data_IF_341110543980
#
_entry.id   IF_341110543980
#
_cell.length_a   1.000
_cell.length_b   1.000
_cell.length_c   1.000
_cell.angle_alpha   90.00
_cell.angle_beta   90.00
_cell.angle_gamma   90.00
#
_symmetry.space_group_name_H-M   'P 1'
#
loop_
_entity.id
_entity.type
_entity.pdbx_description
1 polymer ?
#
# COMPACT_ATOMS: atom_id res chain seq x y z
N UNK A 1 28.34 -50.54 -13.35
CA UNK A 1 27.57 -50.75 -15.24
C UNK A 1 27.35 -49.79 -15.40
N UNK A 2 27.99 -49.43 -17.06
CA UNK A 2 27.98 -48.28 -17.61
C UNK A 2 26.91 -48.45 -18.45
N UNK A 3 25.64 -48.78 -19.20
CA UNK A 3 24.76 -48.95 -20.25
C UNK A 3 24.99 -47.48 -21.12
N UNK A 4 25.77 -48.00 -22.41
CA UNK A 4 26.50 -47.03 -23.22
C UNK A 4 24.91 -46.77 -23.58
N UNK A 5 23.92 -46.00 -22.94
CA UNK A 5 22.51 -45.64 -23.57
C UNK A 5 23.34 -45.00 -25.43
N UNK A 6 22.41 -45.64 -26.41
CA UNK A 6 22.61 -45.73 -27.68
C UNK A 6 22.78 -43.69 -28.16
N UNK A 7 23.14 -42.79 -28.42
CA UNK A 7 23.18 -41.67 -28.63
C UNK A 7 22.06 -41.29 -29.11
N UNK A 8 21.35 -41.58 -29.92
CA UNK A 8 19.72 -41.49 -30.75
C UNK A 8 18.51 -41.69 -29.37
N UNK A 9 18.97 -42.52 -28.62
CA UNK A 9 17.93 -42.87 -27.43
C UNK A 9 17.75 -41.25 -26.12
N UNK A 10 19.41 -40.86 -25.78
CA UNK A 10 19.38 -40.25 -25.15
C UNK A 10 19.03 -38.95 -25.55
N UNK A 11 19.59 -38.60 -26.56
CA UNK A 11 19.06 -37.08 -27.44
C UNK A 11 17.43 -37.21 -27.54
N UNK A 12 16.94 -38.33 -27.46
CA UNK A 12 15.72 -37.87 -27.51
C UNK A 12 15.30 -37.95 -26.03
N UNK A 13 15.60 -38.99 -24.87
CA UNK A 13 15.39 -38.33 -23.73
C UNK A 13 15.33 -37.15 -23.25
N UNK A 14 16.34 -36.47 -23.65
CA UNK A 14 16.60 -34.96 -23.33
C UNK A 14 15.89 -34.05 -24.13
N UNK A 15 15.67 -34.22 -25.56
CA UNK A 15 14.17 -33.54 -25.66
C UNK A 15 12.71 -33.58 -25.44
N UNK A 16 12.97 -34.85 -24.84
CA UNK A 16 11.36 -35.29 -24.45
C UNK A 16 11.27 -34.26 -22.28
N UNK A 17 12.74 -34.50 -21.85
CA UNK A 17 12.38 -33.84 -20.59
C UNK A 17 12.69 -32.18 -21.10
N UNK A 18 13.07 -31.12 -21.93
CA UNK A 18 12.73 -30.41 -22.02
C UNK A 18 11.28 -29.90 -22.54
N UNK A 19 10.74 -30.51 -23.45
CA UNK A 19 9.54 -30.12 -23.51
C UNK A 19 8.17 -30.39 -22.35
N UNK A 20 8.76 -31.41 -21.90
CA UNK A 20 8.41 -31.33 -20.63
C UNK A 20 8.42 -30.61 -19.38
N UNK A 21 9.57 -29.63 -19.14
CA UNK A 21 9.95 -28.52 -18.07
C UNK A 21 9.07 -27.33 -18.95
N UNK A 22 9.19 -27.10 -20.15
CA UNK A 22 7.92 -25.94 -20.60
C UNK A 22 6.92 -25.97 -20.26
N UNK A 23 6.10 -27.84 -20.91
CA UNK A 23 4.56 -27.58 -20.23
C UNK A 23 4.26 -27.79 -18.89
N UNK A 24 5.49 -27.64 -17.84
CA UNK A 24 5.29 -27.45 -16.58
C UNK A 24 5.66 -26.43 -15.83
N UNK A 25 6.17 -25.17 -16.39
CA UNK A 25 6.32 -24.12 -16.51
C UNK A 25 5.23 -23.61 -16.99
N UNK A 26 4.51 -23.53 -18.16
CA UNK A 26 3.47 -22.78 -18.55
C UNK A 26 1.98 -23.46 -17.53
N UNK A 27 2.27 -24.37 -17.11
CA UNK A 27 1.07 -25.30 -16.15
C UNK A 27 1.20 -24.53 -14.63
N UNK A 28 2.24 -24.37 -14.48
CA UNK A 28 2.78 -23.42 -13.12
C UNK A 28 1.51 -22.35 -12.85
N UNK A 29 1.40 -21.54 -14.44
CA UNK A 29 0.24 -20.06 -13.30
C UNK A 29 -0.92 -20.83 -13.39
N UNK A 30 -1.65 -21.73 -14.03
CA UNK A 30 -3.35 -22.31 -13.82
C UNK A 30 -3.04 -22.78 -12.37
N UNK A 31 -1.59 -23.48 -11.85
CA UNK A 31 -2.35 -24.71 -11.53
C UNK A 31 -1.32 -23.56 -9.86
N UNK A 32 -1.00 -22.65 -9.55
CA UNK A 32 -1.12 -21.34 -8.51
C UNK A 32 -2.39 -20.42 -8.22
N UNK A 33 -3.00 -20.59 -9.88
CA UNK A 33 -4.44 -19.67 -9.45
C UNK A 33 -5.45 -20.56 -8.79
N UNK A 34 -5.41 -21.93 -9.07
CA UNK A 34 -6.28 -22.92 -8.16
C UNK A 34 -5.77 -22.85 -6.50
N UNK A 35 -4.44 -23.55 -6.46
CA UNK A 35 -3.81 -23.14 -4.97
C UNK A 35 -4.52 -21.90 -4.60
N UNK A 36 -4.42 -20.17 -5.18
CA UNK A 36 -4.11 -19.34 -4.83
C UNK A 36 -6.36 -19.43 -4.42
N UNK A 37 -6.73 -19.76 -5.06
CA UNK A 37 -8.20 -20.10 -4.83
C UNK A 37 -8.77 -20.65 -3.67
N UNK A 38 -8.22 -22.23 -4.20
CA UNK A 38 -8.55 -22.81 -2.65
C UNK A 38 -7.71 -22.64 -1.83
N UNK A 39 -6.63 -22.19 -1.19
CA UNK A 39 -6.05 -21.25 -0.48
C UNK A 39 -6.12 -20.05 0.33
N UNK A 40 -7.31 -19.16 -0.84
CA UNK A 40 -7.60 -17.89 0.28
C UNK A 40 -6.96 -16.80 -0.07
N UNK A 41 -5.30 -17.03 -0.35
CA UNK A 41 -4.08 -16.41 -0.97
C UNK A 41 -4.27 -15.17 -1.91
N UNK A 42 -5.25 -15.07 -2.63
CA UNK A 42 -5.71 -14.12 -3.86
C UNK A 42 -5.45 -13.04 -3.36
N UNK A 43 -4.74 -12.56 -3.17
CA UNK A 43 -4.83 -10.95 -3.25
C UNK A 43 -4.42 -10.11 -4.95
N UNK A 44 -5.30 -10.88 -5.75
CA UNK A 44 -4.81 -10.70 -6.97
C UNK A 44 -5.27 -8.95 -7.46
N UNK A 45 -4.59 -7.82 -7.09
CA UNK A 45 -5.14 -6.86 -7.30
C UNK A 45 -5.45 -6.80 -8.74
N UNK A 46 -6.20 -7.23 -9.78
CA UNK A 46 -6.27 -6.66 -11.16
C UNK A 46 -6.91 -5.46 -11.60
N UNK A 47 -5.99 -4.15 -11.67
CA UNK A 47 -6.32 -3.35 -12.17
C UNK A 47 -7.07 -2.09 -11.35
N UNK A 48 -7.81 -1.54 -11.51
CA UNK A 48 -8.45 -0.39 -11.03
C UNK A 48 -9.47 -1.06 -9.95
N UNK A 49 -10.01 -0.46 -9.17
CA UNK A 49 -10.71 -1.06 -8.16
C UNK A 49 -12.07 -1.80 -8.65
N UNK A 50 -12.67 -2.68 -9.56
CA UNK A 50 -13.43 -2.76 -10.26
C UNK A 50 -14.44 -3.87 -9.29
N UNK A 51 -14.45 -3.61 -7.73
CA UNK A 51 -15.26 -3.77 -7.06
C UNK A 51 -16.75 -3.01 -7.16
N UNK A 52 -17.69 -4.12 -7.38
CA UNK A 52 -19.30 -3.44 -6.87
C UNK A 52 -19.21 -2.85 -6.22
N UNK A 53 -19.50 -1.38 -5.53
CA UNK A 53 -19.42 -0.42 -4.83
C UNK A 53 -20.81 -0.74 -3.60
N UNK A 54 -21.11 -2.02 -3.36
CA UNK A 54 -22.18 -2.25 -2.57
C UNK A 54 -21.64 -2.40 -1.06
N UNK A 55 -21.28 -1.04 -0.76
CA UNK A 55 -21.49 -0.66 0.70
C UNK A 55 -22.56 -1.76 1.53
N UNK A 56 -21.82 -2.51 2.81
CA UNK A 56 -22.21 -3.13 3.96
C UNK A 56 -22.55 -1.99 4.77
N UNK A 57 -24.03 -1.34 4.97
CA UNK A 57 -24.46 -0.65 6.49
C UNK A 57 -24.18 -1.35 7.66
N UNK A 58 -24.44 -2.43 7.27
CA UNK A 58 -24.81 -3.14 8.68
C UNK A 58 -23.54 -3.62 9.42
N UNK A 59 -22.51 -3.67 8.51
CA UNK A 59 -20.96 -3.35 9.22
C UNK A 59 -20.18 -2.14 9.30
N UNK A 60 -19.98 -2.41 10.76
CA UNK A 60 -19.05 -1.25 11.04
C UNK A 60 -18.12 -1.24 11.38
N UNK A 61 -16.47 -0.65 10.68
CA UNK A 61 -15.10 -0.44 11.46
C UNK A 61 -14.83 0.40 12.11
N UNK A 62 -14.06 0.33 12.65
CA UNK A 62 -13.35 1.11 13.31
C UNK A 62 -11.87 1.69 12.97
N UNK A 63 -11.72 2.76 12.32
CA UNK A 63 -10.30 3.04 11.81
C UNK A 63 -9.50 4.39 12.53
N UNK A 64 -8.92 4.28 13.14
CA UNK A 64 -8.04 4.73 13.87
C UNK A 64 -6.48 5.91 13.18
N UNK A 65 -6.43 6.53 13.70
CA UNK A 65 -5.20 7.55 12.84
C UNK A 65 -4.48 7.90 13.76
N UNK A 66 -3.43 7.74 13.58
CA UNK A 66 -2.09 8.05 14.44
C UNK A 66 -0.75 8.79 13.58
N UNK A 67 -0.51 10.01 14.16
CA UNK A 67 0.72 10.94 13.26
C UNK A 67 1.59 10.67 14.39
N UNK A 68 2.41 10.38 13.98
CA UNK A 68 4.16 10.24 14.24
C UNK A 68 4.83 11.15 13.43
N UNK A 69 5.89 11.74 14.62
CA UNK A 69 7.17 12.26 14.00
C UNK A 69 8.56 11.26 13.90
N UNK A 70 8.93 11.37 12.76
CA UNK A 70 10.61 10.68 13.06
C UNK A 70 11.65 11.43 14.15
N UNK A 71 12.29 11.44 14.18
CA UNK A 71 13.57 11.60 15.35
C UNK A 71 13.94 13.24 14.74
N UNK A 72 14.26 13.52 14.07
CA UNK A 72 14.49 14.76 12.93
C UNK A 72 13.78 15.61 13.51
N UNK A 73 12.65 14.98 12.87
CA UNK A 73 11.22 15.87 12.12
C UNK A 73 10.35 17.15 13.08
N UNK A 74 10.94 18.53 12.96
CA UNK A 74 10.30 19.40 13.67
C UNK A 74 9.16 19.82 13.26
N UNK A 75 8.53 18.97 12.17
CA UNK A 75 6.91 19.64 12.02
C UNK A 75 5.98 19.50 13.15
N UNK A 76 4.78 19.99 13.35
CA UNK A 76 3.89 19.92 13.32
C UNK A 76 3.30 19.02 12.45
N UNK A 77 2.89 17.45 13.23
CA UNK A 77 1.67 16.89 12.37
C UNK A 77 0.58 16.05 13.04
N UNK A 78 -0.76 16.15 12.45
CA UNK A 78 -2.04 15.40 13.22
C UNK A 78 -2.70 15.02 12.38
N UNK A 79 -3.40 14.08 13.07
CA UNK A 79 -4.87 14.24 12.31
C UNK A 79 -6.20 14.90 13.17
N UNK A 80 -7.13 15.85 11.94
CA UNK A 80 -7.88 16.17 12.28
C UNK A 80 -8.86 15.53 13.64
N UNK A 81 -9.01 13.83 13.34
CA UNK A 81 -9.76 12.61 14.35
C UNK A 81 -9.09 11.69 14.46
N UNK A 82 -9.09 11.80 16.01
CA UNK A 82 -8.42 9.96 16.40
C UNK A 82 -8.73 9.02 15.31
N UNK A 83 -10.08 9.29 15.58
CA UNK A 83 -10.76 8.21 14.82
C UNK A 83 -12.35 8.30 13.78
N UNK A 84 -12.35 7.23 13.29
CA UNK A 84 -13.67 7.61 12.48
C UNK A 84 -14.39 5.99 12.14
N UNK A 85 -15.96 6.20 12.38
CA UNK A 85 -16.59 4.92 12.04
C UNK A 85 -17.04 4.55 10.58
N UNK A 86 -16.57 3.57 9.67
CA UNK A 86 -16.75 3.39 8.64
C UNK A 86 -17.48 2.53 8.04
N UNK A 87 -18.62 2.14 7.37
CA UNK A 87 -19.02 1.23 6.18
C UNK A 87 -17.92 0.71 5.45
N UNK A 88 -17.82 -1.12 5.47
CA UNK A 88 -17.37 -1.57 4.52
C UNK A 88 -17.38 -1.38 3.01
N UNK A 89 -17.06 -0.77 1.82
CA UNK A 89 -17.46 -0.69 0.29
C UNK A 89 -17.56 0.96 0.68
N UNK A 90 -17.67 1.35 1.40
CA UNK A 90 -17.89 3.18 1.69
C UNK A 90 -16.45 3.72 1.13
N UNK A 91 -16.51 5.34 0.28
CA UNK A 91 -15.32 5.75 0.21
C UNK A 91 -15.44 7.05 1.46
N UNK A 92 -14.98 7.25 2.27
CA UNK A 92 -14.19 7.84 3.40
C UNK A 92 -13.27 8.58 3.50
N UNK A 93 -13.28 9.67 3.73
CA UNK A 93 -12.18 10.99 3.85
C UNK A 93 -11.61 11.25 5.17
N UNK A 94 -10.55 11.65 5.44
CA UNK A 94 -10.13 11.80 6.28
C UNK A 94 -8.80 12.93 6.58
N UNK A 95 -8.53 13.85 7.10
CA UNK A 95 -7.97 15.06 6.47
C UNK A 95 -6.91 15.00 8.08
N UNK A 96 -5.42 15.35 7.14
CA UNK A 96 -3.68 15.39 8.18
C UNK A 96 -3.62 16.91 7.86
N UNK A 97 -3.16 17.22 9.11
CA UNK A 97 -2.77 18.77 9.03
C UNK A 97 -1.25 18.88 9.16
N UNK A 98 0.08 19.76 8.42
CA UNK A 98 1.10 19.49 8.38
C UNK A 98 1.41 20.97 8.64
N UNK A 99 2.80 21.43 9.46
CA UNK A 99 3.14 22.48 9.51
C UNK A 99 4.53 22.42 9.51
N UNK A 100 5.14 23.72 8.79
CA UNK A 100 6.53 23.82 8.82
C UNK A 100 6.97 25.07 10.29
N UNK A 101 7.35 24.96 11.35
CA UNK A 101 7.92 25.98 12.15
C UNK A 101 9.04 26.45 12.35
N UNK A 102 9.66 26.11 10.59
CA UNK A 102 11.38 26.53 10.69
C UNK A 102 11.09 27.96 9.66
N UNK A 103 12.46 28.57 10.02
CA UNK A 103 12.69 29.59 8.97
C UNK A 103 13.11 28.92 7.59
N UNK A 104 12.90 28.26 7.25
CA UNK A 104 13.39 27.57 5.87
C UNK A 104 12.71 26.45 5.34
N UNK A 105 13.15 26.05 4.00
CA UNK A 105 12.27 25.20 3.43
C UNK A 105 12.96 24.47 3.61
N UNK A 106 11.55 23.04 4.19
CA UNK A 106 12.35 21.60 4.32
C UNK A 106 11.19 21.02 3.24
N UNK A 107 11.30 19.54 3.16
CA UNK A 107 10.78 19.11 2.44
C UNK A 107 10.66 17.25 3.67
N UNK A 108 9.47 16.88 3.33
CA UNK A 108 8.81 15.60 4.48
C UNK A 108 8.73 14.77 3.12
N UNK A 109 8.11 13.44 3.95
CA UNK A 109 7.93 12.22 3.17
C UNK A 109 6.83 11.86 4.39
N UNK A 110 5.62 11.78 4.24
CA UNK A 110 4.92 10.29 5.40
C UNK A 110 4.66 9.56 4.58
N UNK A 111 4.99 8.20 5.50
CA UNK A 111 5.01 6.59 5.13
C UNK A 111 4.05 6.39 5.87
N UNK A 112 2.84 5.67 5.02
CA UNK A 112 1.98 4.87 6.45
C UNK A 112 2.46 3.54 6.75
N UNK A 113 1.42 3.05 7.92
CA UNK A 113 1.30 1.89 8.11
C UNK A 113 0.23 1.26 8.75
N UNK A 114 -0.67 0.18 8.31
CA UNK A 114 -1.96 -0.14 8.53
C UNK A 114 -1.54 -1.54 9.59
N UNK A 115 -2.46 -1.68 10.76
CA UNK A 115 -2.59 -2.97 11.37
C UNK A 115 -3.60 -2.77 11.74
N UNK A 116 -4.20 -4.33 11.79
CA UNK A 116 -3.35 -5.47 11.80
C UNK A 116 -2.99 -5.93 10.17
N UNK A 117 -2.22 -6.53 10.35
CA UNK A 117 -1.47 -6.93 8.84
C UNK A 117 -2.60 -7.65 7.70
N UNK A 118 -3.23 -8.81 8.52
CA UNK A 118 -4.37 -8.92 7.66
C UNK A 118 -5.26 -7.99 7.14
N UNK A 119 -5.48 -6.79 8.05
CA UNK A 119 -6.32 -6.22 7.46
C UNK A 119 -5.70 -5.32 6.33
N UNK A 120 -4.73 -4.77 5.89
CA UNK A 120 -3.68 -3.81 4.92
C UNK A 120 -4.14 -4.54 3.76
N UNK A 121 -3.87 -5.38 3.35
CA UNK A 121 -4.52 -5.77 1.78
C UNK A 121 -5.96 -5.61 1.81
N UNK A 122 -6.90 -5.18 2.58
CA UNK A 122 -8.22 -4.70 2.09
C UNK A 122 -8.37 -2.96 2.54
N UNK A 123 -7.15 -2.59 2.61
CA UNK A 123 -7.54 -0.70 2.78
C UNK A 123 -6.71 -0.27 1.44
N UNK A 124 -7.80 0.37 1.07
CA UNK A 124 -7.61 0.87 -0.48
C UNK A 124 -7.50 2.18 -0.45
N UNK A 125 -6.11 3.01 -0.37
CA UNK A 125 -5.84 4.10 -0.38
C UNK A 125 -6.29 4.70 -2.61
N UNK A 126 -7.46 5.83 -2.26
CA UNK A 126 -7.86 6.09 -3.70
C UNK A 126 -6.95 7.17 -4.36
N UNK A 127 -6.44 7.85 -2.84
CA UNK A 127 -5.65 8.77 -3.41
C UNK A 127 -4.06 9.06 -3.19
N UNK A 128 -3.03 8.40 -4.17
CA UNK A 128 -1.52 8.63 -4.47
C UNK A 128 -1.19 9.59 -3.47
N UNK A 129 -1.30 11.06 -3.05
CA UNK A 129 -1.11 12.81 -2.87
C UNK A 129 -0.09 12.05 -1.52
N UNK A 130 -0.79 11.25 -0.49
CA UNK A 130 0.08 11.60 0.77
C UNK A 130 1.43 10.61 0.57
N UNK A 131 1.95 9.75 -0.33
CA UNK A 131 3.54 9.55 -0.70
C UNK A 131 4.27 10.18 -1.58
N UNK A 132 3.53 11.79 -2.06
CA UNK A 132 4.26 12.57 -2.75
C UNK A 132 5.15 13.50 -1.65
N UNK A 133 6.32 14.22 -2.06
CA UNK A 133 7.34 14.68 -1.11
C UNK A 133 6.21 16.16 -1.14
N UNK A 134 6.74 16.60 0.21
CA UNK A 134 5.70 18.04 0.67
C UNK A 134 6.89 18.83 0.86
N UNK A 135 7.28 20.11 -0.19
CA UNK A 135 7.77 21.03 0.54
C UNK A 135 7.11 22.28 1.30
N UNK A 136 7.11 22.48 2.08
CA UNK A 136 6.69 23.73 2.92
C UNK A 136 7.40 24.91 2.91
N UNK A 137 7.30 25.73 2.80
CA UNK A 137 8.08 27.18 2.98
C UNK A 137 8.29 27.40 4.93
N UNK A 138 8.66 28.67 5.00
CA UNK A 138 8.74 28.70 6.71
C UNK A 138 7.50 29.16 6.91
N UNK A 139 7.02 28.95 8.27
CA UNK A 139 5.39 29.07 8.57
C UNK A 139 3.99 28.51 7.78
N UNK A 140 4.86 27.48 6.79
CA UNK A 140 3.62 27.20 6.11
C UNK A 140 2.78 26.02 6.41
N UNK A 141 1.33 26.36 6.38
CA UNK A 141 0.61 25.02 7.25
C UNK A 141 -0.12 24.46 5.85
N UNK A 142 -0.38 23.11 5.54
CA UNK A 142 -1.34 22.84 4.47
C UNK A 142 -1.99 21.60 4.97
N UNK A 143 -3.35 21.32 4.46
CA UNK A 143 -4.42 20.38 5.01
C UNK A 143 -3.95 19.15 3.85
N UNK A 144 -3.94 17.86 4.12
CA UNK A 144 -3.58 16.53 3.20
C UNK A 144 -4.97 15.89 3.53
N UNK A 145 -5.94 15.63 2.36
CA UNK A 145 -6.98 14.93 2.39
C UNK A 145 -6.30 13.53 2.23
N UNK A 146 -6.87 12.86 3.07
CA UNK A 146 -6.66 11.26 2.45
C UNK A 146 -7.91 10.62 1.96
N UNK A 147 -8.82 9.97 1.15
CA UNK A 147 -9.36 9.22 0.54
C UNK A 147 -9.29 7.43 0.42
N UNK A 148 -10.24 7.06 1.54
CA UNK A 148 -9.60 5.77 1.59
C UNK A 148 -11.10 4.95 1.52
N UNK A 149 -11.26 3.49 1.09
CA UNK A 149 -11.97 2.85 1.11
C UNK A 149 -11.55 1.41 1.75
N UNK A 150 -12.60 0.58 2.60
CA UNK A 150 -11.90 -0.54 2.96
C UNK A 150 -13.19 -1.58 2.81
N UNK A 151 -12.00 -2.54 2.26
CA UNK A 151 -13.07 -3.31 1.32
C UNK A 151 -13.95 -4.46 2.12
N UNK A 152 -15.22 -4.85 1.87
CA UNK A 152 -15.74 -5.75 2.82
C UNK A 152 -15.92 -7.03 2.61
N UNK A 153 -14.70 -7.75 1.80
CA UNK A 153 -14.18 -9.11 2.05
C UNK A 153 -12.61 -9.47 2.97
N UNK A 154 -12.91 -7.95 3.73
CA UNK A 154 -12.12 -8.01 5.10
C UNK A 154 -12.60 -9.18 5.89
N UNK A 155 -11.72 -10.06 6.94
CA UNK A 155 -12.34 -11.14 8.10
C UNK A 155 -13.22 -10.14 8.64
N UNK A 156 -14.20 -10.94 9.01
CA UNK A 156 -15.45 -10.72 10.36
C UNK A 156 -14.99 -9.90 11.41
N UNK A 157 -13.78 -10.53 11.61
CA UNK A 157 -13.40 -10.65 12.81
C UNK A 157 -12.41 -9.36 13.30
N UNK A 158 -12.15 -8.71 12.06
CA UNK A 158 -11.53 -7.26 11.98
C UNK A 158 -12.61 -6.14 12.17
N UNK A 159 -12.35 -5.42 13.59
CA UNK A 159 -13.08 -4.25 13.66
C UNK A 159 -12.90 -3.64 13.96
N UNK A 160 -11.30 -3.18 14.11
CA UNK A 160 -10.55 -2.03 14.69
C UNK A 160 -8.96 -2.41 13.45
N UNK A 161 -8.80 -1.28 12.70
CA UNK A 161 -8.07 -0.67 12.01
C UNK A 161 -7.10 0.35 12.47
N UNK A 162 -5.96 0.76 12.23
CA UNK A 162 -5.32 1.83 12.94
C UNK A 162 -4.43 1.87 11.58
N UNK A 163 -4.69 3.12 10.92
CA UNK A 163 -3.74 4.45 10.10
C UNK A 163 -2.86 5.02 10.54
N UNK A 164 -1.63 4.29 10.91
CA UNK A 164 -0.32 5.31 11.19
C UNK A 164 0.50 6.04 9.73
N UNK A 165 0.71 7.27 10.32
CA UNK A 165 1.81 7.98 9.51
C UNK A 165 3.04 8.32 10.33
N UNK A 166 3.68 8.28 9.67
CA UNK A 166 5.23 8.65 10.48
C UNK A 166 5.70 9.60 9.25
N UNK A 167 5.96 10.79 9.76
CA UNK A 167 6.30 11.64 8.92
C UNK A 167 8.17 11.66 9.13
N UNK A 168 9.10 12.11 8.03
CA UNK A 168 9.87 11.72 7.47
C UNK A 168 10.72 13.35 7.38
N UNK A 169 11.63 13.82 8.01
CA UNK A 169 12.49 14.98 6.70
C UNK A 169 13.72 14.03 5.79
N UNK A 170 13.17 14.65 4.68
CA UNK A 170 14.15 14.05 3.43
C UNK A 170 14.55 15.77 2.73
N UNK A 171 14.58 16.56 3.94
CA UNK A 171 15.55 18.11 3.12
C UNK A 171 16.87 17.69 2.49
N UNK A 172 17.76 16.84 3.49
CA UNK A 172 18.93 16.94 2.62
C UNK A 172 19.03 15.88 1.90
N UNK A 173 18.10 15.54 1.38
CA UNK A 173 18.15 14.08 -0.49
C UNK A 173 17.59 14.61 -1.18
N UNK A 174 17.52 16.44 -1.21
CA UNK A 174 17.01 16.82 -2.41
C UNK A 174 17.43 17.94 -2.96
N UNK A 175 17.82 18.31 -4.26
CA UNK A 175 18.84 19.63 -4.65
C UNK A 175 18.45 20.79 -3.99
N UNK A 176 18.40 22.23 -3.31
CA UNK A 176 17.78 23.22 -3.06
C UNK A 176 16.85 23.57 -3.70
N UNK A 177 15.27 23.68 -3.03
CA UNK A 177 14.27 24.20 -3.46
C UNK A 177 14.64 25.77 -3.12
N UNK A 178 14.54 27.00 -4.34
CA UNK A 178 14.67 27.71 -4.59
C UNK A 178 13.46 28.58 -3.67
N UNK A 179 13.18 29.21 -2.77
CA UNK A 179 12.47 30.12 -1.63
C UNK A 179 12.07 30.96 -2.65
N UNK A 180 10.52 31.27 -3.21
CA UNK A 180 9.97 31.82 -4.21
C UNK A 180 9.85 33.27 -2.79
N UNK A 181 10.40 34.44 -2.77
CA UNK A 181 10.45 35.44 -2.15
C UNK A 181 9.37 35.96 -3.15
N UNK A 182 7.79 35.77 -2.65
CA UNK A 182 6.99 36.90 -3.05
C UNK A 182 6.67 38.02 -2.71
N UNK A 183 7.04 39.34 -3.15
CA UNK A 183 6.90 40.67 -2.26
C UNK A 183 5.42 41.16 -2.48
#
# INVERSE_FOLDING_TARGET
MADSVPLKRLVTRLLILVVAMFAFGFALVPIYDVMCKAFGINGKTAGQYEGEQIVDPARQVRVQFLSTNAIDMVWEFHSKADEVVVNPGAVTEMLFVAYNPTDKPMTAQAVPSISPAEAAMYFHKTECFCFTQQVLQPGQRIEMPVRFIVDRDMPKDVKHLTLAYTLFDITARQPPVAVHSGG
#
